data_IF_820634993420
#
_entry.id   IF_820634993420
#
_cell.length_a   1.000
_cell.length_b   1.000
_cell.length_c   1.000
_cell.angle_alpha   90.00
_cell.angle_beta   90.00
_cell.angle_gamma   90.00
#
_symmetry.space_group_name_H-M   'P 1'
#
loop_
_entity.id
_entity.type
_entity.pdbx_description
1 polymer ?
#
# COMPACT_ATOMS: atom_id res chain seq x y z
N UNK A 1 -31.73 -0.32 -1.99
CA UNK A 1 -32.41 -0.68 -1.83
C UNK A 1 -33.18 -0.18 -1.02
N UNK A 2 -34.19 0.95 -1.23
CA UNK A 2 -34.50 1.80 0.03
C UNK A 2 -35.31 1.23 0.79
N UNK A 3 -35.90 1.69 2.12
CA UNK A 3 -36.53 1.37 3.58
C UNK A 3 -37.44 -0.25 3.13
N UNK A 4 -37.52 -0.96 3.20
CA UNK A 4 -38.65 -2.11 2.89
C UNK A 4 -38.64 -3.27 4.06
N UNK A 5 -39.95 -3.95 3.96
CA UNK A 5 -40.10 -5.74 4.92
C UNK A 5 -38.89 -6.32 4.21
N UNK A 6 -38.30 -6.87 4.89
CA UNK A 6 -37.64 -8.17 4.17
C UNK A 6 -37.88 -9.46 5.26
N UNK A 7 -37.45 -10.91 4.69
CA UNK A 7 -37.77 -12.32 4.97
C UNK A 7 -36.45 -12.54 5.62
N UNK A 8 -36.61 -12.38 7.57
CA UNK A 8 -35.05 -12.87 7.12
C UNK A 8 -35.05 -14.65 7.76
N UNK A 9 -33.53 -15.38 7.69
CA UNK A 9 -33.07 -16.12 7.35
C UNK A 9 -32.31 -16.82 8.25
N UNK A 10 -31.54 -16.29 8.72
CA UNK A 10 -30.33 -16.40 9.73
C UNK A 10 -29.32 -14.62 10.24
N UNK A 11 -29.25 -15.32 11.51
CA UNK A 11 -28.27 -14.09 12.30
C UNK A 11 -26.99 -14.10 12.73
N UNK A 12 -26.17 -13.80 12.26
CA UNK A 12 -25.05 -14.31 13.23
C UNK A 12 -24.83 -12.98 14.05
N UNK A 13 -23.61 -13.46 15.18
CA UNK A 13 -23.46 -12.85 16.39
C UNK A 13 -22.54 -11.39 16.03
N UNK A 14 -21.84 -11.84 14.63
CA UNK A 14 -21.20 -10.39 14.34
C UNK A 14 -22.05 -9.23 13.34
N UNK A 15 -23.37 -9.78 14.03
CA UNK A 15 -24.34 -8.26 12.83
C UNK A 15 -25.10 -8.52 11.65
N UNK A 16 -24.19 -9.43 10.71
CA UNK A 16 -24.92 -10.23 9.71
C UNK A 16 -25.92 -10.92 9.67
N UNK A 17 -26.97 -10.43 8.67
CA UNK A 17 -28.14 -11.26 8.81
C UNK A 17 -27.99 -11.74 7.20
N UNK A 18 -28.96 -12.82 7.44
CA UNK A 18 -29.23 -13.42 5.51
C UNK A 18 -30.59 -13.18 5.33
N UNK A 19 -31.00 -12.80 4.60
CA UNK A 19 -32.34 -12.00 4.16
C UNK A 19 -32.86 -12.71 2.54
N UNK A 20 -33.87 -13.23 2.61
CA UNK A 20 -34.60 -13.46 1.37
C UNK A 20 -34.69 -12.13 0.26
N UNK A 21 -34.49 -12.62 -0.97
CA UNK A 21 -34.74 -11.51 -1.95
C UNK A 21 -35.18 -12.40 -3.55
N UNK A 22 -35.86 -11.55 -4.42
CA UNK A 22 -36.34 -12.35 -5.35
C UNK A 22 -35.25 -12.68 -6.16
N UNK A 23 -33.70 -12.36 -6.35
CA UNK A 23 -32.44 -13.08 -6.91
C UNK A 23 -31.75 -13.95 -5.82
N UNK A 24 -32.84 -14.45 -4.58
CA UNK A 24 -32.34 -15.50 -3.52
C UNK A 24 -31.91 -14.82 -2.47
N UNK A 25 -30.99 -15.73 -1.53
CA UNK A 25 -30.64 -15.35 -0.24
C UNK A 25 -29.44 -14.62 -0.70
N UNK A 26 -29.35 -13.40 0.05
CA UNK A 26 -28.32 -12.30 0.44
C UNK A 26 -27.96 -12.03 1.72
N UNK A 27 -26.40 -11.65 1.91
CA UNK A 27 -26.28 -11.09 3.27
C UNK A 27 -26.79 -9.58 3.63
N UNK A 28 -26.87 -9.20 4.58
CA UNK A 28 -27.04 -7.73 5.00
C UNK A 28 -26.20 -7.47 6.23
N UNK A 29 -25.23 -6.37 6.42
CA UNK A 29 -25.05 -5.84 8.34
C UNK A 29 -25.34 -4.42 7.64
N UNK A 30 -26.25 -4.19 8.97
CA UNK A 30 -27.03 -2.77 9.20
C UNK A 30 -25.89 -2.07 10.07
N UNK A 31 -25.41 -2.55 11.17
CA UNK A 31 -24.23 -2.09 12.01
C UNK A 31 -23.26 -1.75 11.75
N UNK A 32 -22.38 -2.51 10.61
CA UNK A 32 -20.72 -3.33 10.66
C UNK A 32 -21.03 -4.07 11.57
N UNK A 33 -19.20 -4.68 11.51
CA UNK A 33 -18.95 -5.74 12.32
C UNK A 33 -17.93 -5.20 12.93
N UNK A 34 -17.23 -5.64 14.50
CA UNK A 34 -16.22 -5.49 14.96
C UNK A 34 -15.30 -6.90 14.57
N UNK A 35 -13.79 -5.97 14.30
CA UNK A 35 -12.77 -6.99 13.73
C UNK A 35 -11.60 -6.42 14.72
N UNK A 36 -10.94 -7.05 15.16
CA UNK A 36 -9.39 -7.24 15.43
C UNK A 36 -8.59 -6.92 14.14
N UNK A 37 -7.78 -5.94 14.28
CA UNK A 37 -6.97 -5.48 13.00
C UNK A 37 -5.49 -5.03 13.96
N UNK A 38 -4.85 -5.50 13.12
CA UNK A 38 -3.10 -5.49 13.50
C UNK A 38 -2.84 -4.00 13.49
N UNK A 39 -1.26 -3.36 12.53
CA UNK A 39 -1.11 -2.32 12.68
C UNK A 39 -1.28 -1.95 11.41
N UNK A 40 -1.79 -0.65 10.95
CA UNK A 40 -2.28 0.20 9.32
C UNK A 40 -2.40 1.20 9.53
N UNK A 41 -1.81 1.83 8.43
CA UNK A 41 -2.48 3.66 8.04
C UNK A 41 -3.78 3.28 7.49
N UNK A 42 -4.54 4.39 7.79
CA UNK A 42 -5.83 4.79 7.45
C UNK A 42 -6.07 5.75 6.28
N UNK A 43 -6.80 5.93 5.44
CA UNK A 43 -7.14 7.07 4.35
C UNK A 43 -8.22 7.60 4.81
N UNK A 44 -8.68 8.54 4.10
CA UNK A 44 -9.38 9.43 3.89
C UNK A 44 -10.38 8.97 2.99
N UNK A 45 -10.21 8.09 2.09
CA UNK A 45 -10.74 7.76 0.74
C UNK A 45 -10.13 6.02 0.56
N UNK A 46 -10.65 5.58 -0.25
CA UNK A 46 -10.24 3.77 -0.73
C UNK A 46 -8.86 3.73 -1.45
N UNK A 47 -7.93 4.48 -1.06
CA UNK A 47 -6.87 4.54 -2.06
C UNK A 47 -5.70 5.37 -1.15
N UNK A 48 -4.94 4.74 -1.61
CA UNK A 48 -3.35 5.35 -0.72
C UNK A 48 -2.39 6.79 -1.18
N UNK A 49 -3.65 6.88 -2.44
CA UNK A 49 -3.47 8.65 -2.33
C UNK A 49 -3.97 9.63 -1.89
N UNK A 50 -5.13 8.96 -1.26
CA UNK A 50 -5.46 9.88 -0.07
C UNK A 50 -4.97 10.39 1.09
N UNK A 51 -5.53 11.43 1.93
CA UNK A 51 -4.88 11.90 2.62
C UNK A 51 -4.96 10.68 3.91
N UNK A 52 -3.62 10.22 4.58
CA UNK A 52 -3.24 9.33 5.79
C UNK A 52 -4.03 10.46 6.68
N UNK A 53 -4.98 9.20 7.51
CA UNK A 53 -5.72 10.35 8.67
C UNK A 53 -4.68 9.70 10.41
N UNK A 54 -5.66 10.08 11.10
CA UNK A 54 -4.58 9.73 12.29
C UNK A 54 -3.36 10.77 12.55
N UNK A 55 -3.88 11.91 11.81
CA UNK A 55 -2.34 13.08 11.92
C UNK A 55 -1.10 12.33 11.13
N UNK A 56 -1.21 10.99 10.37
CA UNK A 56 -0.16 10.49 9.74
C UNK A 56 0.44 9.38 10.71
N UNK A 57 -0.52 8.90 11.54
CA UNK A 57 0.12 7.74 12.55
C UNK A 57 -0.61 6.83 12.68
N UNK A 58 -0.15 5.49 12.56
CA UNK A 58 -0.46 4.71 12.27
C UNK A 58 -1.48 3.95 13.53
N UNK A 59 -2.60 3.27 13.32
CA UNK A 59 -2.92 2.48 14.40
C UNK A 59 -2.28 1.62 14.94
N UNK A 60 -2.31 0.91 15.94
CA UNK A 60 -1.72 -0.09 16.37
C UNK A 60 -3.38 -0.92 16.54
N UNK A 61 -2.56 -2.05 16.84
CA UNK A 61 -3.46 -3.38 17.05
C UNK A 61 -4.99 -3.29 17.98
N UNK A 62 -6.25 -3.29 17.60
CA UNK A 62 -7.53 -2.94 18.38
C UNK A 62 -8.43 -2.98 17.58
N UNK A 63 -9.59 -3.59 18.06
CA UNK A 63 -10.92 -3.41 17.37
C UNK A 63 -11.89 -2.01 16.55
N UNK A 64 -12.17 -2.15 15.33
CA UNK A 64 -12.38 -1.34 14.53
C UNK A 64 -13.62 -2.23 14.03
N UNK A 65 -14.65 -1.01 14.02
CA UNK A 65 -15.78 -1.32 13.26
C UNK A 65 -16.13 -1.36 12.15
N UNK A 66 -16.07 -2.37 11.27
CA UNK A 66 -16.04 -2.06 10.22
C UNK A 66 -17.47 -2.36 9.05
N UNK A 67 -17.75 -1.21 8.07
CA UNK A 67 -18.97 -0.72 7.89
C UNK A 67 -19.34 -0.73 6.60
N UNK A 68 -18.24 -1.08 5.68
CA UNK A 68 -18.38 -0.92 4.23
C UNK A 68 -16.91 -1.72 3.75
N UNK A 69 -17.15 -2.61 2.36
CA UNK A 69 -15.35 -2.65 1.87
C UNK A 69 -15.64 -2.62 0.10
N UNK A 70 -14.90 -2.66 -0.27
CA UNK A 70 -14.49 -2.47 -1.78
C UNK A 70 -14.03 -4.49 -2.27
N UNK A 71 -13.59 -4.04 -3.59
CA UNK A 71 -13.68 -5.72 -4.06
C UNK A 71 -12.05 -5.61 -4.19
N UNK A 72 -11.20 -4.63 -4.32
CA UNK A 72 -10.20 -4.28 -4.26
C UNK A 72 -9.13 -4.31 -2.89
N UNK A 73 -9.68 -4.85 -1.21
CA UNK A 73 -9.26 -5.59 -0.51
C UNK A 73 -9.14 -3.85 0.46
N UNK A 74 -10.16 -3.02 0.23
CA UNK A 74 -10.48 -1.41 1.45
C UNK A 74 -11.19 -2.22 2.54
N UNK A 75 -11.37 -2.01 3.61
CA UNK A 75 -12.32 -1.73 4.52
C UNK A 75 -12.49 -0.59 4.99
N UNK A 76 -13.81 0.16 4.93
CA UNK A 76 -14.34 1.34 5.52
C UNK A 76 -14.51 1.36 7.12
N UNK A 77 -14.09 1.84 7.81
CA UNK A 77 -14.13 1.54 9.41
C UNK A 77 -14.58 3.21 10.31
N UNK A 78 -14.95 2.83 11.56
CA UNK A 78 -15.60 3.87 12.21
C UNK A 78 -14.08 4.59 12.91
N UNK A 79 -14.22 6.05 13.24
CA UNK A 79 -13.29 6.48 13.98
C UNK A 79 -13.96 7.84 14.45
N UNK A 80 -13.14 8.32 15.36
CA UNK A 80 -13.52 9.69 16.22
C UNK A 80 -13.47 11.07 14.67
N UNK A 81 -12.47 10.52 13.87
CA UNK A 81 -12.32 11.99 12.81
C UNK A 81 -13.48 11.37 11.72
N UNK A 82 -14.47 10.43 11.77
CA UNK A 82 -15.47 10.02 11.13
C UNK A 82 -14.85 8.88 9.97
N UNK A 83 -15.70 8.65 9.25
CA UNK A 83 -15.55 7.39 8.56
C UNK A 83 -13.89 6.92 8.07
N UNK A 84 -13.19 6.12 7.74
CA UNK A 84 -11.72 5.96 7.26
C UNK A 84 -11.74 4.66 6.38
N UNK A 85 -10.70 4.74 5.60
CA UNK A 85 -10.86 3.54 5.03
C UNK A 85 -9.32 3.16 5.25
N UNK A 86 -9.06 1.57 5.32
CA UNK A 86 -7.54 1.05 5.39
C UNK A 86 -7.48 -0.42 4.11
N UNK A 87 -6.34 -0.76 3.76
CA UNK A 87 -6.32 -1.91 3.17
C UNK A 87 -5.58 -2.86 3.93
N UNK A 88 -5.79 -3.82 5.07
CA UNK A 88 -5.28 -4.74 5.67
C UNK A 88 -4.44 -5.71 4.50
N UNK A 89 -5.40 -6.15 3.00
CA UNK A 89 -4.57 -7.12 2.27
C UNK A 89 -3.15 -6.66 1.61
N UNK A 90 -2.92 -5.23 2.17
CA UNK A 90 -1.90 -4.84 0.79
C UNK A 90 -0.74 -5.44 1.42
N UNK A 91 0.44 -6.06 0.69
CA UNK A 91 1.15 -6.91 0.93
C UNK A 91 2.41 -5.82 1.39
N UNK A 92 2.83 -6.56 2.51
CA UNK A 92 4.04 -5.97 3.33
C UNK A 92 5.50 -6.36 3.16
N UNK A 93 6.43 -5.30 2.36
CA UNK A 93 7.84 -5.69 2.30
C UNK A 93 8.22 -5.14 3.31
N UNK A 94 9.94 -5.94 3.35
CA UNK A 94 10.30 -5.42 4.67
C UNK A 94 12.23 -4.71 4.39
N UNK A 95 12.15 -3.56 3.97
CA UNK A 95 13.40 -3.05 3.67
C UNK A 95 14.71 -3.15 4.51
N UNK A 96 15.74 -3.80 4.62
CA UNK A 96 16.55 -3.71 5.91
C UNK A 96 18.35 -3.08 5.74
N UNK A 97 18.16 -2.05 4.57
CA UNK A 97 18.98 -1.06 4.22
C UNK A 97 17.69 0.12 3.64
N UNK A 98 18.75 1.35 3.88
CA UNK A 98 18.27 2.66 3.53
C UNK A 98 18.28 2.70 1.89
N UNK A 99 16.76 3.18 1.59
CA UNK A 99 16.46 3.45 -0.12
C UNK A 99 15.83 4.59 -0.35
N UNK A 100 15.82 5.12 -1.47
CA UNK A 100 15.40 6.12 -1.46
C UNK A 100 13.91 6.01 -2.41
N UNK A 101 12.77 6.52 -2.13
CA UNK A 101 11.30 6.48 -3.24
C UNK A 101 11.58 7.18 -4.12
N UNK A 102 10.87 7.51 -5.16
CA UNK A 102 10.74 8.10 -6.31
C UNK A 102 9.46 8.59 -6.18
N UNK A 103 8.72 9.74 -6.97
CA UNK A 103 7.63 10.33 -7.87
C UNK A 103 7.08 9.49 -8.96
N UNK A 104 7.83 8.88 -9.81
CA UNK A 104 7.63 7.74 -10.85
C UNK A 104 8.59 6.73 -10.19
N UNK A 105 8.34 5.46 -11.66
CA UNK A 105 9.40 4.24 -10.94
C UNK A 105 10.30 4.42 -12.25
N UNK A 106 11.50 5.20 -11.81
CA UNK A 106 12.25 5.25 -12.15
C UNK A 106 13.25 6.11 -11.13
N UNK A 107 14.76 5.92 -12.00
CA UNK A 107 16.16 6.28 -11.15
C UNK A 107 16.44 7.68 -11.40
N UNK A 108 15.65 8.66 -12.78
CA UNK A 108 16.07 9.45 -12.66
C UNK A 108 15.18 10.86 -12.46
N UNK A 109 13.66 10.09 -11.80
CA UNK A 109 12.57 10.94 -11.33
C UNK A 109 13.09 11.90 -9.89
N UNK A 110 12.28 12.63 -9.93
CA UNK A 110 12.63 13.25 -8.35
C UNK A 110 12.49 12.56 -7.32
N UNK A 111 13.40 12.30 -6.36
CA UNK A 111 13.13 11.73 -5.07
C UNK A 111 12.17 12.39 -4.10
N UNK A 112 11.45 11.45 -3.20
CA UNK A 112 10.34 11.99 -2.13
C UNK A 112 11.13 12.15 -1.24
N UNK A 113 10.50 12.62 -0.13
CA UNK A 113 10.97 12.54 1.55
C UNK A 113 12.06 14.15 1.31
N UNK A 114 11.61 14.82 0.53
CA UNK A 114 12.76 16.25 0.04
C UNK A 114 14.03 15.84 -0.18
N UNK A 115 14.11 14.68 -1.25
CA UNK A 115 15.46 14.03 -1.22
C UNK A 115 16.44 13.36 -0.57
N UNK A 116 15.57 13.07 0.87
CA UNK A 116 16.21 12.70 1.56
C UNK A 116 15.79 10.73 1.48
N UNK A 117 16.98 9.88 2.09
CA UNK A 117 16.25 8.27 1.71
C UNK A 117 15.49 8.24 2.88
N UNK A 118 14.89 6.81 3.06
CA UNK A 118 14.22 6.38 4.29
C UNK A 118 14.97 4.74 4.92
N UNK A 119 14.86 5.30 6.28
CA UNK A 119 15.62 4.15 7.18
C UNK A 119 15.25 2.82 6.77
N UNK A 120 15.52 1.76 6.88
CA UNK A 120 15.16 0.51 7.30
C UNK A 120 13.92 0.59 7.84
N UNK A 121 12.80 -0.09 6.73
CA UNK A 121 11.35 -0.03 7.39
C UNK A 121 10.69 -1.32 6.63
N UNK A 122 9.06 -1.40 7.29
CA UNK A 122 8.31 -2.07 6.36
C UNK A 122 7.02 -1.03 5.30
N UNK A 123 6.58 -1.98 4.38
CA UNK A 123 6.17 -0.85 3.25
C UNK A 123 5.02 -1.65 2.90
N UNK A 124 3.79 -0.84 2.95
CA UNK A 124 2.49 -1.58 2.18
C UNK A 124 2.98 -1.44 0.47
N UNK A 125 3.09 -2.36 -0.04
CA UNK A 125 2.80 -2.48 -1.73
C UNK A 125 1.16 -2.37 -2.02
N UNK A 126 1.38 -1.69 -2.94
CA UNK A 126 -0.11 -2.16 -3.73
C UNK A 126 -0.05 -1.45 -5.42
N UNK A 127 1.40 -1.82 -5.88
CA UNK A 127 1.55 -1.75 -6.78
C UNK A 127 2.48 -2.78 -7.44
N UNK A 128 3.01 -3.74 -8.45
CA UNK A 128 4.47 -4.31 -8.85
C UNK A 128 4.50 -4.33 -10.17
N UNK A 129 5.94 -3.92 -10.58
CA UNK A 129 6.33 -3.91 -12.06
C UNK A 129 6.99 -4.75 -12.13
N UNK A 130 7.17 -5.44 -13.10
CA UNK A 130 8.21 -6.37 -13.62
C UNK A 130 9.53 -6.15 -13.23
N UNK A 131 9.66 -5.31 -13.91
CA UNK A 131 11.46 -4.40 -13.46
C UNK A 131 11.90 -4.09 -12.24
N UNK A 132 10.96 -4.66 -11.31
CA UNK A 132 11.48 -4.81 -9.43
C UNK A 132 11.03 -3.04 -9.17
N UNK A 133 10.31 -2.71 -9.44
CA UNK A 133 9.55 -1.28 -9.27
C UNK A 133 8.40 -1.80 -8.32
N UNK A 134 8.19 -1.27 -7.26
CA UNK A 134 7.22 -1.56 -6.29
C UNK A 134 6.67 0.05 -6.19
N UNK A 135 5.45 0.36 -6.04
CA UNK A 135 4.45 1.11 -5.42
C UNK A 135 4.23 1.12 -4.13
N UNK A 136 4.36 1.75 -3.23
CA UNK A 136 4.40 2.14 -1.97
C UNK A 136 3.47 3.44 -1.15
N UNK A 137 2.64 3.00 -0.09
CA UNK A 137 2.02 4.23 0.71
C UNK A 137 3.09 4.83 1.46
N UNK A 138 3.49 6.20 1.29
CA UNK A 138 3.95 7.29 1.98
C UNK A 138 3.13 8.54 3.28
N UNK A 139 3.60 8.86 3.83
CA UNK A 139 3.03 10.03 4.36
C UNK A 139 2.69 11.27 3.17
N UNK A 140 3.89 10.97 2.15
CA UNK A 140 3.50 11.80 1.44
C UNK A 140 2.61 11.38 -0.05
N UNK A 141 2.09 10.77 0.77
CA UNK A 141 1.02 9.67 -0.74
C UNK A 141 2.21 8.58 -1.23
N UNK A 142 1.67 7.83 -2.51
CA UNK A 142 2.63 7.03 -3.44
C UNK A 142 4.03 7.43 -3.75
N UNK A 143 4.77 6.72 -3.82
CA UNK A 143 5.88 6.36 -4.41
C UNK A 143 6.15 5.33 -4.55
N UNK A 144 7.28 5.59 -5.73
CA UNK A 144 7.83 4.22 -6.09
C UNK A 144 9.14 3.86 -5.12
N UNK A 145 9.38 2.62 -5.10
CA UNK A 145 10.70 2.29 -5.09
C UNK A 145 11.60 1.02 -5.10
N UNK A 146 12.61 0.87 -5.81
CA UNK A 146 13.49 -0.26 -6.18
C UNK A 146 14.50 -0.55 -5.14
N UNK A 147 14.09 -1.10 -4.15
CA UNK A 147 15.26 -1.73 -3.03
C UNK A 147 16.60 -2.18 -3.50
N UNK A 148 16.12 -3.20 -4.95
CA UNK A 148 17.18 -4.19 -5.14
C UNK A 148 17.69 -3.99 -6.55
N UNK A 149 17.19 -2.62 -7.23
CA UNK A 149 17.95 -2.06 -8.40
C UNK A 149 16.51 -2.81 -9.45
N UNK A 150 17.35 -2.23 -10.88
CA UNK A 150 16.57 -2.84 -11.84
C UNK A 150 17.63 -3.75 -12.89
N UNK A 151 17.50 -4.92 -13.15
CA UNK A 151 18.39 -5.86 -14.28
C UNK A 151 18.32 -5.05 -15.64
N UNK A 152 19.23 -4.32 -16.48
CA UNK A 152 18.78 -4.05 -17.66
C UNK A 152 20.25 -4.57 -18.48
N UNK A 153 19.98 -5.03 -19.93
CA UNK A 153 20.62 -5.71 -20.81
C UNK A 153 21.27 -4.25 -21.29
N UNK A 154 22.80 -4.29 -21.42
CA UNK A 154 23.77 -3.30 -22.13
C UNK A 154 24.07 -3.49 -23.23
N UNK A 155 23.35 -3.40 -24.30
CA UNK A 155 23.62 -3.82 -25.64
C UNK A 155 25.05 -2.93 -26.31
N UNK A 156 26.03 -2.52 -25.48
CA UNK A 156 26.95 -2.31 -26.61
C UNK A 156 28.60 -2.78 -24.89
N UNK A 157 29.59 -2.64 -25.48
CA UNK A 157 30.98 -3.12 -24.76
C UNK A 157 30.96 -1.68 -23.87
N UNK A 158 31.37 -1.59 -22.62
CA UNK A 158 31.90 -0.68 -21.87
C UNK A 158 33.03 -0.90 -20.77
N UNK A 159 33.61 -0.18 -20.11
CA UNK A 159 34.52 0.22 -18.86
C UNK A 159 33.55 0.48 -17.47
N UNK A 160 33.98 -0.27 -17.02
CA UNK A 160 33.41 -0.02 -15.54
C UNK A 160 34.21 1.11 -14.47
N UNK A 161 33.91 2.32 -14.29
CA UNK A 161 34.70 3.34 -13.28
C UNK A 161 34.16 3.01 -11.92
N UNK A 162 35.29 3.62 -10.60
CA UNK A 162 35.19 3.18 -8.80
C UNK A 162 34.41 4.91 -8.62
N UNK A 163 34.23 5.80 -9.82
CA UNK A 163 33.54 7.10 -9.70
C UNK A 163 32.45 7.60 -11.04
N UNK A 164 31.33 8.76 -10.66
CA UNK A 164 31.51 8.83 -11.90
C UNK A 164 32.16 9.94 -12.68
N UNK A 165 32.87 9.25 -12.69
CA UNK A 165 33.87 10.55 -13.68
C UNK A 165 35.11 9.85 -14.68
N UNK A 166 35.10 10.66 -16.20
CA UNK A 166 35.95 9.87 -17.25
C UNK A 166 37.23 9.73 -16.73
N UNK A 167 37.61 10.59 -15.68
CA UNK A 167 38.90 10.48 -15.48
C UNK A 167 39.46 9.62 -13.53
N UNK A 168 38.54 9.11 -13.73
CA UNK A 168 38.39 7.90 -12.19
C UNK A 168 39.06 6.87 -12.75
N UNK A 169 39.96 5.93 -11.72
CA UNK A 169 40.49 4.41 -12.20
C UNK A 169 39.46 4.17 -12.31
N UNK A 170 39.63 2.58 -13.81
CA UNK A 170 38.41 1.99 -14.00
C UNK A 170 38.33 1.06 -13.03
N UNK A 171 37.42 0.52 -12.58
CA UNK A 171 37.07 -0.85 -11.81
C UNK A 171 37.88 -2.03 -12.43
N UNK A 172 37.50 -3.26 -11.75
CA UNK A 172 37.62 -4.77 -12.21
C UNK A 172 38.66 -4.62 -12.67
N UNK A 173 39.96 -4.23 -12.45
CA UNK A 173 41.43 -4.51 -13.11
C UNK A 173 41.68 -4.22 -14.31
N UNK A 174 40.23 -2.93 -14.92
CA UNK A 174 40.34 -2.61 -16.23
C UNK A 174 39.60 -3.10 -17.09
N UNK A 175 39.31 -4.55 -16.48
CA UNK A 175 38.11 -5.48 -17.71
C UNK A 175 37.01 -4.75 -18.40
N UNK A 176 37.20 -4.90 -19.81
CA UNK A 176 36.19 -4.26 -20.80
C UNK A 176 34.81 -5.50 -20.59
N UNK A 177 33.55 -5.24 -20.53
CA UNK A 177 32.35 -5.76 -20.59
C UNK A 177 31.41 -5.42 -21.75
#
# INVERSE_FOLDING_TARGET
YGAQNVGVIEKRDNGWWKIETWEGPVWINLNGEERVMGDFYAYDEPSFSSKVANAGSQYGRQTFRIVDGTTDGWLKFKTWEGDKWMNPTAEQITTNKTIYAYNEPSFNAAKANYGSPYNPQSWGVVEKKENGWMKVSTYEGYKWINPDGEERFINKSFYAYNEASFNAAKANAGALY
#
